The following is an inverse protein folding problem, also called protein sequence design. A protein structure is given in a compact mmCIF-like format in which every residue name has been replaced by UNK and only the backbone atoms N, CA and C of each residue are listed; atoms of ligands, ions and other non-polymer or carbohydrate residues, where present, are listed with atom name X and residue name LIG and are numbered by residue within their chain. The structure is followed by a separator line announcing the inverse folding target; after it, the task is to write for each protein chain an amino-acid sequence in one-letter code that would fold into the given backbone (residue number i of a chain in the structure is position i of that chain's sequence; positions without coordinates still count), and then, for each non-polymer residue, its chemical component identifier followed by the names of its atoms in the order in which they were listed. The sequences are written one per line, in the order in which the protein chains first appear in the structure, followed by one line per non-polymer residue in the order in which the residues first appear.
data_IF_186817777314
#
_entry.id   IF_186817777314
#
_cell.length_a   1.000
_cell.length_b   1.000
_cell.length_c   1.000
_cell.angle_alpha   90.00
_cell.angle_beta   90.00
_cell.angle_gamma   90.00
#
_symmetry.space_group_name_H-M   'P 1'
#
loop_
_entity.id
_entity.type
_entity.pdbx_description
1 polymer ?
#
# COMPACT_ATOMS: atom_id res chain seq x y z
N UNK A 1 7.39 -3.50 -7.97
CA UNK A 1 6.45 -3.47 -8.19
C UNK A 1 6.05 -3.18 -9.66
N UNK A 2 5.37 -3.89 -10.56
CA UNK A 2 5.40 -3.55 -12.20
C UNK A 2 3.17 -3.13 -12.17
N UNK A 3 3.63 -2.01 -13.07
CA UNK A 3 2.35 -1.99 -13.60
C UNK A 3 2.28 -1.99 -15.10
N UNK A 4 1.36 -2.40 -15.66
CA UNK A 4 1.40 -2.68 -17.01
C UNK A 4 -0.60 -1.84 -17.13
N UNK A 5 -0.42 -1.09 -17.97
CA UNK A 5 -1.28 -0.23 -18.57
C UNK A 5 -1.96 -0.99 -19.86
N UNK A 6 -2.52 -2.64 -19.93
CA UNK A 6 -3.54 -2.84 -20.97
C UNK A 6 -4.67 -2.28 -21.58
N UNK A 7 -5.04 -2.01 -22.83
CA UNK A 7 -6.10 -1.68 -23.23
C UNK A 7 -7.03 -2.78 -23.51
N UNK A 8 -7.94 -2.97 -23.73
CA UNK A 8 -9.46 -3.98 -23.96
C UNK A 8 -9.48 -3.87 -25.41
N UNK A 9 -9.01 -2.18 -25.93
CA UNK A 9 -9.55 -2.07 -26.91
C UNK A 9 -8.88 -2.75 -28.17
N UNK A 10 -9.55 -3.03 -29.03
CA UNK A 10 -8.98 -3.92 -30.32
C UNK A 10 -8.40 -3.43 -31.30
N UNK A 11 -9.39 -3.05 -32.14
CA UNK A 11 -8.33 -1.58 -33.66
C UNK A 11 -8.98 -0.52 -33.67
N UNK A 12 -9.68 -0.20 -32.28
CA UNK A 12 -9.84 1.22 -32.49
C UNK A 12 -9.61 2.33 -30.90
N UNK A 13 -9.28 2.93 -30.99
CA UNK A 13 -9.40 3.68 -29.63
C UNK A 13 -10.55 3.98 -29.32
N UNK A 14 -11.39 3.99 -30.17
CA UNK A 14 -13.12 4.50 -30.13
C UNK A 14 -13.83 3.59 -29.38
N UNK A 15 -13.22 2.06 -29.49
CA UNK A 15 -14.12 0.78 -29.28
C UNK A 15 -15.07 0.73 -28.22
N UNK A 16 -14.31 1.63 -27.33
CA UNK A 16 -15.19 1.93 -25.79
C UNK A 16 -16.08 2.72 -25.93
N UNK A 17 -16.44 3.49 -26.84
CA UNK A 17 -17.60 4.06 -26.88
C UNK A 17 -18.73 3.81 -27.24
N UNK A 18 -18.58 2.82 -27.87
CA UNK A 18 -19.31 2.04 -28.11
C UNK A 18 -20.18 0.58 -27.33
N UNK A 19 -21.18 1.09 -26.41
CA UNK A 19 -21.17 0.40 -24.92
C UNK A 19 -21.74 -0.99 -25.41
N UNK A 20 -21.99 -1.61 -26.16
CA UNK A 20 -22.51 -3.37 -26.81
C UNK A 20 -21.24 -3.52 -27.19
N UNK A 21 -20.03 -3.04 -27.79
CA UNK A 21 -18.83 -3.67 -28.12
C UNK A 21 -17.93 -3.74 -26.99
N UNK A 22 -18.14 -2.50 -25.98
CA UNK A 22 -17.05 -2.53 -24.95
C UNK A 22 -17.21 -3.66 -24.25
N UNK A 23 -18.71 -4.03 -23.61
CA UNK A 23 -19.08 -5.08 -23.02
C UNK A 23 -18.89 -6.79 -23.45
N UNK A 24 -18.73 -6.66 -24.60
CA UNK A 24 -17.91 -7.93 -25.53
C UNK A 24 -16.48 -7.72 -25.14
N UNK A 25 -16.11 -7.17 -25.59
CA UNK A 25 -14.45 -6.59 -25.43
C UNK A 25 -13.86 -7.00 -24.02
N UNK A 26 -14.59 -6.54 -23.09
CA UNK A 26 -14.77 -7.03 -21.79
C UNK A 26 -14.70 -8.27 -21.16
N UNK A 27 -15.64 -9.06 -21.88
CA UNK A 27 -15.97 -10.55 -21.55
C UNK A 27 -14.82 -11.44 -22.12
N UNK A 28 -14.32 -11.20 -23.71
CA UNK A 28 -13.29 -11.47 -24.35
C UNK A 28 -11.74 -11.54 -23.58
N UNK A 29 -11.52 -10.10 -22.88
CA UNK A 29 -10.28 -9.78 -22.73
C UNK A 29 -9.58 -10.78 -21.56
N UNK A 30 -10.26 -11.48 -20.53
CA UNK A 30 -9.24 -12.59 -20.31
C UNK A 30 -8.84 -13.47 -21.00
N UNK A 31 -8.84 -14.01 -22.16
CA UNK A 31 -8.22 -15.03 -23.24
C UNK A 31 -7.16 -14.14 -23.42
N UNK A 32 -7.38 -13.04 -24.21
CA UNK A 32 -6.02 -12.16 -24.34
C UNK A 32 -4.99 -12.20 -23.20
N UNK A 33 -5.37 -11.68 -22.22
CA UNK A 33 -4.73 -10.93 -21.01
C UNK A 33 -4.14 -12.50 -20.22
N UNK A 34 -4.78 -13.27 -20.27
CA UNK A 34 -3.59 -14.57 -19.49
C UNK A 34 -2.56 -15.51 -20.65
N UNK A 35 -3.22 -15.37 -22.15
CA UNK A 35 -2.10 -15.91 -22.92
C UNK A 35 -0.99 -15.28 -23.30
N UNK A 36 -1.46 -13.41 -23.41
CA UNK A 36 -0.30 -13.09 -24.50
C UNK A 36 -0.03 -11.46 -23.07
N UNK A 37 -0.29 -10.97 -22.58
CA UNK A 37 0.14 -9.99 -21.97
C UNK A 37 1.05 -10.59 -20.46
N UNK A 38 0.20 -11.44 -20.20
CA UNK A 38 0.81 -11.81 -18.50
C UNK A 38 2.16 -12.88 -18.83
N UNK A 39 2.30 -13.73 -19.85
CA UNK A 39 3.31 -14.19 -20.24
C UNK A 39 4.45 -13.55 -21.06
N UNK A 40 4.22 -12.47 -21.91
CA UNK A 40 5.21 -11.31 -22.35
C UNK A 40 5.89 -10.66 -21.30
N UNK A 41 5.15 -9.96 -19.97
CA UNK A 41 5.66 -9.60 -19.01
C UNK A 41 6.70 -10.02 -18.43
N UNK A 42 5.66 -11.14 -17.85
CA UNK A 42 6.48 -11.82 -16.59
C UNK A 42 7.68 -12.92 -17.29
N UNK A 43 7.72 -12.94 -18.23
CA UNK A 43 8.49 -13.44 -19.17
C UNK A 43 9.84 -12.73 -19.35
N UNK A 44 9.73 -11.43 -19.29
CA UNK A 44 10.57 -10.43 -19.83
C UNK A 44 11.31 -10.10 -18.23
N UNK A 45 10.03 -9.46 -17.26
CA UNK A 45 10.72 -8.98 -16.08
C UNK A 45 10.29 -9.95 -14.87
N UNK A 46 11.06 -9.64 -14.04
CA UNK A 46 11.35 -10.66 -13.02
C UNK A 46 9.64 -10.13 -11.85
N UNK A 47 9.09 -11.46 -11.80
CA UNK A 47 8.02 -11.10 -11.15
C UNK A 47 8.41 -12.14 -9.86
N UNK A 48 7.56 -12.58 -9.30
CA UNK A 48 7.04 -13.89 -8.47
C UNK A 48 6.84 -15.40 -9.12
N UNK A 49 6.51 -15.13 -10.55
CA UNK A 49 6.36 -16.07 -11.48
C UNK A 49 7.86 -17.06 -11.57
N UNK A 50 7.92 -18.31 -10.85
CA UNK A 50 9.35 -18.78 -11.64
C UNK A 50 9.42 -19.09 -13.41
N UNK A 51 8.29 -19.73 -13.62
CA UNK A 51 7.56 -19.37 -15.24
C UNK A 51 6.36 -18.79 -15.94
N UNK A 52 6.45 -18.62 -16.99
CA UNK A 52 5.21 -18.01 -17.55
C UNK A 52 4.15 -19.34 -18.04
N UNK A 53 4.30 -20.53 -17.43
CA UNK A 53 3.50 -21.61 -17.97
C UNK A 53 2.28 -21.63 -16.92
N UNK A 54 1.18 -21.90 -17.58
CA UNK A 54 0.08 -21.66 -16.97
C UNK A 54 -0.28 -22.51 -15.12
N UNK A 55 0.64 -23.69 -14.75
CA UNK A 55 1.14 -23.67 -13.44
C UNK A 55 1.95 -22.51 -12.28
N UNK A 56 3.26 -22.29 -13.26
CA UNK A 56 3.59 -20.76 -12.91
C UNK A 56 3.04 -19.80 -12.32
N UNK A 57 2.03 -19.91 -13.33
CA UNK A 57 1.29 -18.42 -13.04
C UNK A 57 0.08 -18.62 -12.01
N UNK A 58 0.14 -19.25 -12.25
CA UNK A 58 -1.07 -19.80 -10.95
C UNK A 58 -0.63 -20.30 -9.42
N UNK A 59 0.74 -20.52 -9.14
CA UNK A 59 1.40 -20.64 -8.33
C UNK A 59 1.99 -18.91 -7.95
N UNK A 60 2.05 -18.33 -8.72
CA UNK A 60 2.46 -16.94 -7.91
C UNK A 60 1.19 -15.88 -8.56
N UNK A 61 0.02 -16.39 -8.19
CA UNK A 61 -0.83 -15.30 -8.41
C UNK A 61 -1.48 -14.75 -7.33
N UNK A 62 -0.92 -15.05 -5.72
CA UNK A 62 -0.63 -14.45 -4.66
C UNK A 62 0.08 -13.03 -5.32
N UNK A 63 0.77 -12.89 -5.65
CA UNK A 63 1.61 -11.60 -6.03
C UNK A 63 0.74 -10.57 -7.31
N UNK A 64 -0.29 -11.19 -7.87
CA UNK A 64 -0.95 -10.45 -9.18
C UNK A 64 -2.10 -9.83 -8.83
N UNK A 65 -2.30 -8.83 -9.45
CA UNK A 65 -3.60 -7.75 -9.08
C UNK A 65 -3.80 -7.05 -10.53
N UNK A 66 -5.43 -7.13 -10.25
CA UNK A 66 -6.11 -6.33 -12.12
C UNK A 66 -6.91 -5.36 -11.34
N UNK A 67 -7.42 -4.27 -11.87
CA UNK A 67 -7.70 -3.06 -12.02
C UNK A 67 -8.61 -2.45 -12.85
N UNK A 68 -9.09 -1.49 -12.52
CA UNK A 68 -9.97 -0.92 -13.44
C UNK A 68 -11.07 0.02 -13.45
N UNK A 69 -11.41 1.16 -13.88
CA UNK A 69 -12.31 2.12 -13.41
C UNK A 69 -13.39 2.18 -14.55
N UNK A 70 -14.63 2.57 -14.52
CA UNK A 70 -15.86 2.29 -15.65
C UNK A 70 -15.91 1.11 -16.27
N UNK A 71 -15.79 0.99 -17.62
CA UNK A 71 -15.51 0.18 -18.27
C UNK A 71 -14.53 -0.99 -17.84
N UNK A 72 -13.23 -0.64 -17.63
CA UNK A 72 -12.10 -1.08 -17.02
C UNK A 72 -12.79 -1.71 -15.75
N UNK A 73 -13.88 -1.52 -14.67
CA UNK A 73 -14.79 -2.01 -13.83
C UNK A 73 -14.73 -3.67 -14.36
N UNK A 74 -15.56 -3.10 -15.39
CA UNK A 74 -16.55 -4.19 -15.61
C UNK A 74 -15.26 -5.10 -16.34
N UNK A 75 -14.29 -4.87 -17.10
CA UNK A 75 -12.98 -5.59 -17.48
C UNK A 75 -12.32 -6.05 -15.91
N UNK A 76 -12.42 -5.76 -14.92
CA UNK A 76 -11.91 -6.26 -13.83
C UNK A 76 -12.92 -7.34 -13.24
N UNK A 77 -14.29 -7.17 -13.24
CA UNK A 77 -15.23 -8.22 -12.80
C UNK A 77 -15.43 -9.18 -13.71
N UNK A 78 -15.06 -9.32 -15.07
CA UNK A 78 -14.76 -10.23 -15.85
C UNK A 78 -13.63 -10.80 -15.69
N UNK A 79 -11.99 -10.20 -15.20
CA UNK A 79 -11.07 -10.99 -14.54
C UNK A 79 -11.23 -11.90 -13.64
N UNK A 80 -11.85 -11.11 -12.58
CA UNK A 80 -12.85 -11.89 -11.36
C UNK A 80 -13.40 -13.65 -11.47
N UNK A 81 -14.61 -13.36 -12.48
CA UNK A 81 -15.29 -14.24 -13.56
C UNK A 81 -14.28 -15.35 -13.71
N UNK A 82 -13.35 -15.31 -14.87
CA UNK A 82 -12.62 -16.16 -15.62
C UNK A 82 -10.92 -16.20 -14.63
N UNK A 83 -10.47 -15.77 -13.93
CA UNK A 83 -8.82 -15.64 -13.56
C UNK A 83 -8.97 -15.35 -12.03
N UNK A 84 -9.74 -15.98 -11.09
CA UNK A 84 -9.39 -16.37 -10.11
C UNK A 84 -8.39 -17.39 -9.84
N UNK A 85 -7.63 -18.08 -10.85
CA UNK A 85 -6.61 -19.20 -11.02
C UNK A 85 -5.54 -18.27 -11.36
N UNK A 86 -5.58 -16.94 -11.35
CA UNK A 86 -4.19 -16.17 -11.95
C UNK A 86 -4.26 -14.44 -10.84
N UNK A 87 -5.12 -14.52 -10.50
CA UNK A 87 -5.08 -12.99 -9.46
C UNK A 87 -6.15 -13.42 -8.33
N UNK A 88 -5.28 -12.86 -7.13
CA UNK A 88 -5.25 -12.71 -5.70
C UNK A 88 -6.51 -11.52 -5.31
N UNK A 89 -5.62 -9.90 -5.97
CA UNK A 89 -6.58 -9.25 -5.84
C UNK A 89 -7.31 -8.40 -6.99
N UNK A 90 -8.58 -7.91 -6.69
CA UNK A 90 -8.94 -6.96 -7.90
C UNK A 90 -9.74 -5.85 -7.17
N UNK A 91 -9.09 -4.90 -7.80
CA UNK A 91 -10.27 -3.22 -7.63
C UNK A 91 -10.36 -2.65 -8.64
N UNK A 92 -12.01 -3.21 -8.61
CA UNK A 92 -13.01 -2.36 -9.45
C UNK A 92 -13.23 -1.08 -8.61
N UNK A 93 -13.50 0.10 -9.65
CA UNK A 93 -14.23 1.29 -9.59
C UNK A 93 -15.33 1.93 -10.53
N UNK A 94 -16.06 2.23 -9.83
CA UNK A 94 -17.28 2.80 -11.00
C UNK A 94 -17.82 2.09 -12.34
N UNK A 95 -18.01 1.38 -11.61
CA UNK A 95 -18.71 0.07 -12.81
C UNK A 95 -19.00 -1.14 -12.49
N UNK A 96 -20.37 -1.39 -12.91
CA UNK A 96 -21.19 -3.00 -12.27
C UNK A 96 -20.85 -3.71 -13.49
N UNK A 97 -21.02 -5.32 -12.86
CA UNK A 97 -20.90 -5.99 -13.83
C UNK A 97 -22.82 -6.72 -13.41
N UNK A 98 -23.02 -6.92 -12.68
CA UNK A 98 -24.64 -7.14 -12.28
C UNK A 98 -24.92 -6.96 -10.95
N UNK A 99 -26.18 -6.98 -10.65
CA UNK A 99 -26.94 -6.33 -9.52
C UNK A 99 -26.72 -8.00 -8.76
N UNK A 100 -27.12 -9.00 -9.09
CA UNK A 100 -27.13 -10.27 -8.54
C UNK A 100 -26.26 -11.05 -7.28
N UNK A 101 -26.00 -10.38 -6.23
CA UNK A 101 -24.96 -11.32 -5.54
C UNK A 101 -24.83 -12.75 -5.19
N UNK A 102 -25.86 -13.40 -5.67
CA UNK A 102 -26.05 -14.89 -5.28
C UNK A 102 -25.15 -15.46 -6.69
N UNK A 103 -25.40 -14.14 -7.96
CA UNK A 103 -24.55 -15.26 -9.13
C UNK A 103 -22.71 -14.51 -9.06
N UNK A 104 -22.56 -13.63 -8.36
CA UNK A 104 -20.97 -13.91 -7.68
C UNK A 104 -20.93 -14.47 -7.08
N UNK A 105 -20.74 -14.84 -5.90
CA UNK A 105 -20.90 -16.09 -5.05
C UNK A 105 -21.13 -17.18 -5.94
N UNK A 106 -21.99 -17.16 -7.00
CA UNK A 106 -21.62 -18.67 -7.54
C UNK A 106 -21.07 -18.77 -8.67
N UNK A 107 -20.06 -17.85 -8.99
CA UNK A 107 -18.90 -17.99 -9.72
C UNK A 107 -17.41 -18.08 -8.68
N UNK A 108 -17.58 -17.70 -7.92
CA UNK A 108 -16.18 -18.44 -7.07
C UNK A 108 -16.12 -19.30 -6.40
N UNK A 109 -17.82 -20.39 -6.08
CA UNK A 109 -17.68 -21.32 -5.88
C UNK A 109 -17.61 -22.50 -7.12
N UNK A 110 -18.27 -22.21 -8.01
CA UNK A 110 -18.12 -22.99 -9.48
C UNK A 110 -16.17 -22.45 -9.99
N UNK A 111 -15.84 -21.90 -9.56
CA UNK A 111 -14.27 -21.23 -9.82
C UNK A 111 -13.36 -22.89 -8.71
N UNK A 112 -14.47 -23.17 -7.64
CA UNK A 112 -13.48 -24.06 -6.87
C UNK A 112 -12.38 -23.34 -5.78
N UNK A 113 -12.36 -21.87 -5.47
CA UNK A 113 -12.07 -20.76 -4.60
C UNK A 113 -13.01 -21.07 -3.70
N UNK A 114 -12.66 -20.27 -2.51
CA UNK A 114 -13.13 -19.64 -1.37
C UNK A 114 -12.98 -18.56 -1.20
N UNK A 115 -13.20 -17.93 0.27
CA UNK A 115 -13.56 -16.53 0.27
C UNK A 115 -12.20 -15.89 0.93
N UNK A 116 -11.13 -16.48 1.27
CA UNK A 116 -9.69 -16.19 1.78
C UNK A 116 -9.02 -16.42 0.36
N UNK A 117 -9.36 -16.82 -0.65
CA UNK A 117 -8.22 -16.81 -1.83
C UNK A 117 -8.54 -15.83 -2.58
N UNK A 118 -9.44 -14.56 -2.71
CA UNK A 118 -9.08 -13.49 -3.17
C UNK A 118 -9.73 -12.08 -2.17
N UNK A 119 -8.74 -10.73 -2.68
CA UNK A 119 -9.52 -9.62 -1.91
C UNK A 119 -9.95 -8.64 -3.42
N UNK A 120 -11.05 -8.09 -3.10
CA UNK A 120 -11.49 -6.89 -3.46
C UNK A 120 -11.61 -5.67 -2.56
N UNK A 121 -10.83 -4.75 -3.32
CA UNK A 121 -10.90 -3.17 -2.68
C UNK A 121 -11.89 -2.53 -3.92
N UNK A 122 -13.04 -2.59 -3.68
CA UNK A 122 -13.79 -1.68 -4.66
C UNK A 122 -13.89 -0.10 -4.04
N UNK A 123 -14.22 0.79 -5.35
CA UNK A 123 -14.14 2.04 -4.83
C UNK A 123 -15.19 2.81 -5.96
N UNK A 124 -16.01 4.30 -5.48
CA UNK A 124 -16.75 5.11 -6.10
C UNK A 124 -16.98 6.06 -6.02
N UNK A 125 -17.35 7.28 -6.22
CA UNK A 125 -17.22 8.45 -5.47
C UNK A 125 -18.90 9.15 -5.45
N UNK A 126 -19.28 9.41 -4.44
CA UNK A 126 -20.89 9.73 -4.27
C UNK A 126 -21.65 10.47 -5.08
N UNK A 127 -20.77 11.59 -5.72
CA UNK A 127 -21.73 12.47 -6.96
C UNK A 127 -21.14 11.73 -8.33
N UNK A 128 -20.51 10.10 -8.44
CA UNK A 128 -20.26 9.89 -9.90
C UNK A 128 -21.72 9.20 -10.46
N UNK A 129 -22.14 9.28 -11.60
CA UNK A 129 -23.06 8.70 -12.19
C UNK A 129 -23.10 7.42 -12.11
N UNK A 130 -22.43 6.30 -11.74
CA UNK A 130 -22.28 4.61 -11.41
C UNK A 130 -22.41 4.21 -10.38
N UNK A 131 -22.19 5.60 -8.98
CA UNK A 131 -22.60 4.92 -7.95
C UNK A 131 -23.59 4.43 -7.28
N UNK A 132 -24.66 4.59 -7.89
CA UNK A 132 -25.69 3.81 -7.43
C UNK A 132 -25.77 2.38 -7.51
N UNK A 133 -25.61 2.03 -8.88
CA UNK A 133 -25.15 1.12 -9.19
C UNK A 133 -24.52 0.09 -9.03
N UNK A 134 -23.61 0.61 -8.48
CA UNK A 134 -22.24 -0.05 -8.21
C UNK A 134 -22.48 -0.49 -6.51
N UNK A 135 -22.81 0.63 -6.06
CA UNK A 135 -23.11 0.26 -4.46
C UNK A 135 -24.15 -0.76 -4.28
N UNK A 136 -25.27 -0.88 -5.14
CA UNK A 136 -25.96 -2.00 -5.16
C UNK A 136 -25.43 -3.28 -5.56
N UNK A 137 -24.42 -3.68 -6.45
CA UNK A 137 -23.79 -4.33 -6.46
C UNK A 137 -23.26 -5.44 -5.56
N UNK A 138 -21.84 -3.77 -4.66
CA UNK A 138 -21.40 -4.08 -3.56
C UNK A 138 -21.77 -4.94 -2.36
N UNK A 139 -23.24 -4.47 -2.19
CA UNK A 139 -24.09 -4.73 -1.18
C UNK A 139 -25.01 -5.83 -1.33
N UNK A 140 -25.19 -6.14 -2.69
CA UNK A 140 -25.86 -7.62 -2.79
C UNK A 140 -24.68 -8.88 -2.60
N UNK A 141 -23.30 -8.47 -2.92
CA UNK A 141 -22.37 -9.35 -2.93
C UNK A 141 -22.78 -9.90 -1.18
N UNK A 142 -22.50 -8.72 -0.54
CA UNK A 142 -21.80 -8.94 1.35
C UNK A 142 -23.60 -9.29 1.54
N UNK A 143 -24.63 -9.06 1.37
CA UNK A 143 -25.45 -9.61 1.58
C UNK A 143 -26.05 -11.15 1.28
N UNK A 144 -25.33 -11.78 0.60
CA UNK A 144 -25.33 -13.32 0.38
C UNK A 144 -24.70 -14.06 1.61
N UNK A 145 -25.78 -14.79 2.11
CA UNK A 145 -25.19 -15.56 3.78
C UNK A 145 -24.73 -16.84 3.71
N UNK A 146 -24.04 -17.19 2.67
CA UNK A 146 -22.76 -18.19 2.09
C UNK A 146 -21.30 -17.69 2.86
N UNK A 147 -21.15 -16.48 2.95
CA UNK A 147 -19.99 -15.70 3.42
C UNK A 147 -18.98 -16.08 2.18
N UNK A 148 -19.05 -16.02 1.20
CA UNK A 148 -18.55 -16.34 -0.15
C UNK A 148 -17.74 -13.96 -0.23
N UNK A 149 -18.57 -13.49 0.56
CA UNK A 149 -17.94 -12.13 0.36
C UNK A 149 -18.20 -11.68 1.74
N UNK A 150 -17.02 -11.05 2.92
CA UNK A 150 -17.22 -10.68 3.94
C UNK A 150 -16.32 -9.49 3.83
N UNK A 151 -17.52 -8.28 4.72
CA UNK A 151 -16.82 -7.03 4.72
C UNK A 151 -15.71 -7.17 5.84
N UNK A 152 -14.31 -6.26 5.14
CA UNK A 152 -13.15 -5.92 6.37
C UNK A 152 -12.49 -5.13 5.62
N UNK A 153 -11.97 -4.21 6.69
CA UNK A 153 -10.55 -3.84 6.56
C UNK A 153 -9.22 -4.00 6.49
N UNK A 154 -9.57 -6.11 6.18
CA UNK A 154 -8.54 -6.53 6.37
C UNK A 154 -8.35 -7.95 6.02
N UNK A 155 -7.22 -8.46 4.87
CA UNK A 155 -7.65 -10.35 4.33
C UNK A 155 -8.00 -10.95 5.78
N UNK A 156 -7.80 -10.78 6.98
CA UNK A 156 -8.07 -11.63 8.20
C UNK A 156 -9.33 -12.01 8.47
N UNK A 157 -10.38 -10.80 8.57
CA UNK A 157 -12.11 -10.79 9.18
C UNK A 157 -12.30 -10.74 7.74
N UNK A 158 -12.24 -10.61 6.30
CA UNK A 158 -13.20 -10.45 5.24
C UNK A 158 -12.03 -10.29 4.04
N UNK A 159 -12.80 -10.37 2.91
CA UNK A 159 -12.40 -10.29 1.39
C UNK A 159 -13.24 -8.58 0.76
N UNK A 160 -13.92 -8.25 1.09
CA UNK A 160 -14.14 -7.08 0.48
C UNK A 160 -14.46 -5.69 1.16
N UNK A 161 -13.85 -4.56 0.45
CA UNK A 161 -13.76 -3.44 1.48
C UNK A 161 -14.24 -2.56 -0.04
N UNK A 162 -15.14 -1.26 0.47
CA UNK A 162 -15.49 -0.75 -0.56
C UNK A 162 -15.23 1.00 -0.18
N UNK A 163 -14.35 1.99 -0.45
CA UNK A 163 -14.03 3.09 -0.45
C UNK A 163 -15.62 3.51 -1.19
N UNK A 164 -16.14 4.73 -0.70
CA UNK A 164 -17.07 5.88 -1.19
C UNK A 164 -16.36 7.31 -0.73
N UNK A 165 -16.00 7.66 -1.85
CA UNK A 165 -15.19 9.11 -1.69
C UNK A 165 -16.51 10.00 -1.96
N UNK A 166 -16.59 10.96 -1.09
CA UNK A 166 -17.40 11.98 -0.82
C UNK A 166 -17.37 12.88 -1.32
N UNK A 167 -18.04 13.31 -2.60
CA UNK A 167 -18.14 14.12 -3.36
C UNK A 167 -17.26 13.85 -4.99
N UNK A 168 -16.87 12.54 -4.95
CA UNK A 168 -16.53 12.15 -5.80
C UNK A 168 -17.11 11.74 -7.41
N UNK A 169 -16.59 12.59 -8.20
CA UNK A 169 -17.23 12.13 -9.58
C UNK A 169 -16.62 11.16 -10.11
N UNK A 170 -17.29 11.30 -11.47
CA UNK A 170 -16.70 10.56 -12.83
C UNK A 170 -15.79 10.97 -13.46
N UNK A 171 -14.59 10.62 -12.90
CA UNK A 171 -12.91 11.20 -13.97
C UNK A 171 -11.75 10.28 -13.53
N UNK A 172 -10.88 10.84 -14.11
CA UNK A 172 -9.64 10.19 -14.16
C UNK A 172 -8.70 10.27 -13.11
N UNK A 173 -8.68 11.26 -12.57
CA UNK A 173 -8.27 11.61 -11.28
C UNK A 173 -8.68 11.33 -9.76
N UNK A 174 -9.98 10.68 -9.80
CA UNK A 174 -10.63 10.16 -8.79
C UNK A 174 -10.33 7.78 -8.78
N UNK A 175 -10.09 8.19 -10.31
CA UNK A 175 -9.90 7.00 -10.68
C UNK A 175 -8.26 6.84 -10.50
N UNK A 176 -7.68 7.34 -10.05
CA UNK A 176 -5.88 7.43 -9.65
C UNK A 176 -6.27 7.34 -8.44
N UNK A 177 -6.54 8.49 -7.43
CA UNK A 177 -6.95 7.93 -6.20
C UNK A 177 -7.30 6.60 -5.69
N UNK A 178 -8.58 6.57 -6.11
CA UNK A 178 -8.70 5.08 -5.75
C UNK A 178 -7.76 3.69 -6.08
N UNK A 179 -6.94 3.71 -6.94
CA UNK A 179 -6.13 2.79 -7.73
C UNK A 179 -4.73 3.24 -6.24
N UNK A 180 -4.35 4.38 -6.06
CA UNK A 180 -3.55 4.73 -5.02
C UNK A 180 -3.88 3.60 -4.05
N UNK A 181 -5.11 4.22 -3.38
CA UNK A 181 -5.55 3.23 -2.04
C UNK A 181 -5.96 1.79 -2.07
N UNK A 182 -6.16 1.44 -3.53
CA UNK A 182 -6.38 0.14 -3.13
C UNK A 182 -4.90 -0.22 -3.01
N UNK A 183 -4.08 0.35 -3.85
CA UNK A 183 -2.61 -0.34 -3.65
C UNK A 183 -1.93 -0.29 -2.30
N UNK A 184 -2.16 0.58 -1.92
CA UNK A 184 -1.87 0.85 -0.20
C UNK A 184 -2.72 -0.56 0.43
N UNK A 185 -3.51 -1.53 -0.22
CA UNK A 185 -4.26 -2.06 0.99
C UNK A 185 -3.78 -3.69 0.50
N UNK A 186 -3.60 -4.11 -0.83
CA UNK A 186 -3.03 -5.52 -1.17
C UNK A 186 -1.56 -5.43 -0.64
N UNK A 187 -0.74 -7.13 -0.53
CA UNK A 187 0.41 -7.51 -0.57
C UNK A 187 1.23 -7.16 0.70
N UNK A 188 0.05 -6.70 1.76
CA UNK A 188 0.20 -5.87 3.12
C UNK A 188 0.56 -7.74 3.97
N UNK A 189 1.85 -8.08 4.26
CA UNK A 189 2.61 -9.42 4.28
C UNK A 189 1.39 -10.25 5.51
N UNK A 190 0.44 -10.95 4.59
CA UNK A 190 -0.40 -12.15 5.29
C UNK A 190 0.79 -13.31 5.46
N UNK A 191 2.14 -13.16 5.74
CA UNK A 191 2.91 -14.08 6.24
C UNK A 191 3.10 -13.91 7.82
N UNK A 192 2.70 -15.33 9.00
CA UNK A 192 2.67 -14.96 9.79
C UNK A 192 4.12 -15.56 10.80
N UNK A 193 4.52 -13.99 10.72
CA UNK A 193 5.58 -14.45 11.80
C UNK A 193 4.81 -12.85 12.99
N UNK A 194 4.54 -13.47 14.17
CA UNK A 194 3.46 -12.81 15.50
C UNK A 194 3.44 -11.21 14.97
N UNK A 195 2.19 -11.05 15.04
CA UNK A 195 1.59 -9.62 15.09
C UNK A 195 1.58 -9.45 16.36
N UNK A 196 2.63 -7.75 16.23
CA UNK A 196 2.79 -7.14 17.59
C UNK A 196 1.05 -6.99 18.07
N UNK A 197 1.10 -6.74 19.39
CA UNK A 197 0.02 -6.43 20.32
C UNK A 197 0.21 -5.89 21.80
N UNK A 198 -1.12 -5.51 21.99
CA UNK A 198 -0.77 -3.99 23.28
C UNK A 198 0.18 -4.81 24.02
N UNK A 199 0.24 -6.03 24.01
CA UNK A 199 0.79 -6.87 25.31
C UNK A 199 2.29 -7.45 24.97
N UNK A 200 2.46 -7.05 23.85
CA UNK A 200 3.79 -7.29 23.02
C UNK A 200 4.36 -6.57 23.64
N UNK A 201 5.88 -7.35 24.25
CA UNK A 201 6.99 -6.48 25.16
C UNK A 201 7.57 -5.39 23.94
N UNK A 202 8.38 -4.45 24.10
CA UNK A 202 8.89 -3.87 23.50
C UNK A 202 10.23 -3.91 23.37
N UNK A 203 11.03 -4.90 24.32
CA UNK A 203 12.08 -5.45 23.99
C UNK A 203 12.42 -6.79 22.74
N UNK A 204 10.59 -7.20 22.84
CA UNK A 204 10.67 -8.48 21.59
C UNK A 204 10.64 -7.64 19.91
N UNK A 205 10.30 -6.67 20.24
CA UNK A 205 10.05 -5.76 18.77
C UNK A 205 11.53 -5.45 18.49
N UNK A 206 12.34 -4.58 19.24
CA UNK A 206 13.21 -4.39 19.89
C UNK A 206 14.15 -5.39 19.06
N UNK A 207 14.11 -6.75 19.46
CA UNK A 207 15.08 -7.91 19.32
C UNK A 207 14.25 -8.58 17.88
N UNK A 208 14.13 -8.06 17.07
CA UNK A 208 12.67 -8.85 15.97
C UNK A 208 13.82 -9.09 15.21
N UNK A 209 14.44 -10.15 14.34
CA UNK A 209 15.04 -10.60 13.62
C UNK A 209 14.62 -10.09 12.07
N UNK A 210 13.69 -9.55 11.84
CA UNK A 210 13.38 -8.72 11.02
C UNK A 210 13.81 -7.40 10.53
N UNK A 211 13.99 -6.78 11.95
CA UNK A 211 14.84 -5.48 11.86
C UNK A 211 16.31 -5.49 11.46
N UNK A 212 16.53 -6.66 11.59
CA UNK A 212 18.17 -6.99 12.03
C UNK A 212 18.76 -5.73 13.16
N UNK A 213 19.94 -5.51 12.67
CA UNK A 213 20.88 -4.62 14.02
C UNK A 213 19.58 -3.33 14.36
N UNK A 214 18.74 -3.37 13.61
CA UNK A 214 18.06 -1.78 13.17
C UNK A 214 17.47 -1.85 14.23
N UNK A 215 16.75 -2.77 14.91
CA UNK A 215 15.64 -3.10 15.60
C UNK A 215 15.99 -2.16 16.99
N UNK A 216 17.08 -1.97 17.76
CA UNK A 216 17.41 -0.72 18.74
C UNK A 216 17.07 0.65 18.43
N UNK A 217 16.81 1.01 17.04
CA UNK A 217 16.42 2.12 16.59
C UNK A 217 15.02 2.94 16.60
N UNK A 218 13.82 1.57 16.94
CA UNK A 218 12.63 1.81 16.61
C UNK A 218 11.74 2.41 17.89
N UNK A 219 12.95 2.63 18.76
CA UNK A 219 12.39 3.09 20.20
C UNK A 219 13.43 3.80 20.90
N UNK A 220 13.15 5.30 21.74
CA UNK A 220 13.91 5.74 21.88
C UNK A 220 15.35 4.99 22.66
N UNK A 221 16.70 5.64 21.81
CA UNK A 221 17.93 4.75 22.32
C UNK A 221 18.64 5.58 23.06
N UNK A 222 18.37 6.53 23.13
CA UNK A 222 18.54 7.31 24.79
C UNK A 222 18.08 6.91 26.38
N UNK A 223 17.43 5.99 26.32
CA UNK A 223 16.66 5.53 27.65
C UNK A 223 16.50 4.15 28.22
N UNK A 224 17.00 3.74 29.41
CA UNK A 224 16.87 2.60 29.95
C UNK A 224 15.07 2.28 29.25
N UNK A 225 14.80 1.29 28.86
CA UNK A 225 13.84 0.68 28.32
C UNK A 225 13.70 -0.38 29.76
N UNK A 226 12.24 -1.33 30.45
CA UNK A 226 12.05 -1.93 30.90
C UNK A 226 11.79 -3.29 30.12
N UNK A 227 12.36 -4.39 30.85
CA UNK A 227 12.40 -5.77 29.48
C UNK A 227 11.20 -5.88 29.62
N UNK A 228 10.02 -5.54 30.47
CA UNK A 228 8.64 -5.61 30.69
C UNK A 228 7.34 -4.67 30.47
N UNK A 229 8.40 -3.78 29.75
CA UNK A 229 7.42 -2.55 28.94
C UNK A 229 6.49 -3.08 27.85
N UNK A 230 5.19 -3.20 28.19
CA UNK A 230 4.51 -4.22 26.92
C UNK A 230 4.09 -2.37 25.86
N UNK A 231 4.11 -2.38 24.55
CA UNK A 231 3.39 -1.50 23.71
C UNK A 231 2.12 -0.70 24.01
N UNK A 232 1.44 -0.90 24.89
CA UNK A 232 0.30 -0.37 25.06
C UNK A 232 0.98 1.02 26.34
N UNK A 233 2.00 0.57 27.27
CA UNK A 233 2.32 1.29 28.31
C UNK A 233 3.80 2.18 27.59
N UNK A 234 4.62 2.04 26.39
CA UNK A 234 5.26 3.15 25.59
C UNK A 234 4.91 4.66 26.09
N UNK A 235 3.88 5.22 25.93
CA UNK A 235 3.62 6.28 26.68
C UNK A 235 4.54 6.60 28.16
N UNK A 236 4.55 6.23 28.72
CA UNK A 236 4.85 6.15 29.90
C UNK A 236 6.56 6.46 29.80
N UNK A 237 7.40 6.00 28.91
CA UNK A 237 8.60 6.33 28.70
C UNK A 237 9.04 7.75 27.46
N UNK A 238 7.65 7.65 26.90
CA UNK A 238 7.91 9.02 26.21
C UNK A 238 7.52 10.34 26.71
N UNK A 239 8.27 10.93 27.81
CA UNK A 239 7.95 11.98 28.61
C UNK A 239 7.90 13.58 27.71
N UNK A 240 8.02 13.11 26.10
CA UNK A 240 7.65 14.48 25.51
C UNK A 240 6.64 14.55 24.74
N UNK A 241 6.10 12.94 24.82
CA UNK A 241 4.85 13.24 24.12
C UNK A 241 3.15 13.31 24.90
N UNK A 242 2.22 13.37 24.46
CA UNK A 242 1.04 13.80 25.11
C UNK A 242 -0.13 13.13 24.16
N UNK A 243 -1.06 12.34 24.05
CA UNK A 243 -1.60 11.27 23.94
C UNK A 243 -1.16 10.45 22.89
N UNK A 244 -0.58 10.20 23.25
CA UNK A 244 0.05 8.40 23.11
C UNK A 244 -1.06 7.60 23.42
N UNK A 245 -1.92 7.27 21.64
CA UNK A 245 -2.42 6.11 21.50
C UNK A 245 -2.02 4.52 21.57
N UNK A 246 -1.71 3.47 22.28
CA UNK A 246 -1.62 2.61 22.44
C UNK A 246 -2.05 1.40 21.13
N UNK A 247 -3.48 1.79 20.06
CA UNK A 247 -3.61 1.34 18.79
C UNK A 247 -2.49 1.89 18.33
N UNK A 248 -2.38 2.92 17.71
CA UNK A 248 -1.78 3.59 16.70
C UNK A 248 -0.72 3.27 16.98
N UNK A 249 0.42 3.05 18.43
CA UNK A 249 1.76 2.17 18.73
C UNK A 249 1.93 0.68 18.59
N UNK A 250 0.75 -0.21 18.27
CA UNK A 250 1.28 -1.19 17.69
C UNK A 250 0.77 -1.06 16.67
N UNK A 251 0.07 -0.32 15.73
CA UNK A 251 -0.31 -0.07 14.32
C UNK A 251 1.18 -0.19 13.79
N UNK A 252 1.94 0.87 14.17
CA UNK A 252 2.84 1.68 13.86
C UNK A 252 4.44 0.45 13.56
N UNK A 253 4.32 -0.04 15.02
CA UNK A 253 5.00 -1.26 15.55
C UNK A 253 4.79 -2.45 14.02
N UNK A 254 3.81 -3.17 13.95
CA UNK A 254 3.47 -3.99 12.79
C UNK A 254 3.83 -2.95 11.13
N UNK A 255 3.66 -1.82 11.12
CA UNK A 255 3.65 -1.33 9.70
C UNK A 255 5.43 -1.13 9.54
N UNK A 256 5.99 -0.75 11.20
CA UNK A 256 7.39 -1.15 10.59
C UNK A 256 7.80 -2.40 10.38
N UNK A 257 7.48 -3.02 10.83
CA UNK A 257 7.74 -4.71 11.03
C UNK A 257 7.57 -4.90 9.25
N UNK A 258 6.40 -4.62 8.77
CA UNK A 258 6.28 -5.20 7.43
C UNK A 258 6.97 -4.60 6.57
N UNK A 259 7.26 -3.37 6.65
CA UNK A 259 8.27 -2.40 5.41
C UNK A 259 9.44 -2.88 5.47
N UNK A 260 9.83 -3.51 6.48
CA UNK A 260 11.39 -3.47 7.03
C UNK A 260 11.65 -5.46 5.84
N UNK A 261 10.44 -6.22 6.59
CA UNK A 261 10.64 -6.91 5.70
C UNK A 261 10.54 -7.37 4.00
N UNK A 262 9.48 -6.11 3.73
CA UNK A 262 9.79 -5.24 2.26
C UNK A 262 11.26 -4.99 2.06
N UNK A 263 12.11 -4.70 2.66
CA UNK A 263 13.20 -4.53 2.45
C UNK A 263 13.54 -3.10 2.39
N UNK A 264 12.66 -2.48 3.12
CA UNK A 264 13.08 -0.84 3.21
C UNK A 264 12.79 -0.32 4.79
N UNK A 265 14.31 1.07 4.65
CA UNK A 265 13.99 1.50 6.21
C UNK A 265 13.29 2.95 6.33
N UNK A 266 12.32 3.26 6.60
CA UNK A 266 12.17 4.65 7.22
C UNK A 266 12.13 5.39 8.09
N UNK A 267 13.28 6.63 8.49
CA UNK A 267 13.36 6.98 9.44
C UNK A 267 13.08 8.13 9.52
N UNK A 268 12.05 8.41 10.89
CA UNK A 268 12.13 10.11 11.04
C UNK A 268 12.84 10.16 12.72
N UNK A 269 12.86 11.62 12.83
CA UNK A 269 13.63 12.40 13.70
C UNK A 269 14.64 11.54 14.43
N UNK A 270 15.80 11.93 14.48
CA UNK A 270 16.79 12.08 15.97
C UNK A 270 17.94 13.30 15.91
N UNK A 271 17.55 14.04 16.93
CA UNK A 271 18.42 15.77 17.10
C UNK A 271 19.56 14.90 17.11
N UNK A 272 20.34 13.68 16.34
CA UNK A 272 21.34 13.22 16.65
C UNK A 272 22.54 14.61 15.80
N UNK A 273 23.63 14.94 16.78
CA UNK A 273 24.83 15.53 16.80
C UNK A 273 26.31 15.15 16.33
N UNK A 274 26.05 13.63 16.37
CA UNK A 274 27.87 13.58 16.44
C UNK A 274 27.56 12.67 15.18
N UNK A 275 28.51 12.36 14.24
CA UNK A 275 28.99 12.20 13.04
C UNK A 275 29.87 11.06 13.64
N UNK A 276 30.06 9.64 13.20
CA UNK A 276 31.15 8.63 13.33
C UNK A 276 31.92 8.58 11.61
N UNK A 277 31.10 9.17 10.57
CA UNK A 277 32.54 9.34 9.25
C UNK A 277 31.71 7.99 8.24
N UNK A 278 30.85 7.13 8.90
CA UNK A 278 30.10 6.12 7.61
C UNK A 278 29.07 6.25 7.63
N UNK A 279 28.49 7.38 7.79
CA UNK A 279 26.50 7.60 7.87
C UNK A 279 26.69 7.23 6.11
N UNK A 280 25.53 6.73 5.87
CA UNK A 280 24.91 6.37 4.26
C UNK A 280 24.69 7.81 4.31
N UNK A 281 23.80 7.62 2.82
CA UNK A 281 23.60 8.74 2.06
C UNK A 281 22.17 8.86 2.62
N UNK A 282 22.14 10.34 3.81
CA UNK A 282 21.28 10.79 4.39
C UNK A 282 20.24 12.24 3.73
N UNK A 283 19.10 11.51 4.12
CA UNK A 283 17.45 12.98 3.96
C UNK A 283 17.42 13.33 4.99
N UNK A 284 17.37 14.66 5.57
CA UNK A 284 16.37 14.92 6.51
C UNK A 284 15.44 15.91 6.07
N UNK A 285 14.75 16.42 7.26
CA UNK A 285 13.85 17.46 7.22
C UNK A 285 13.36 18.10 8.88
N UNK A 286 13.08 19.05 9.03
CA UNK A 286 12.79 19.55 10.31
C UNK A 286 12.47 21.23 10.28
N UNK A 287 11.38 21.27 11.08
CA UNK A 287 11.02 22.61 11.25
C UNK A 287 11.39 23.73 12.33
N UNK A 288 11.58 24.87 11.48
CA UNK A 288 12.71 25.93 12.47
C UNK A 288 11.98 26.47 13.81
N UNK A 289 10.45 26.27 13.91
CA UNK A 289 9.59 26.05 15.36
C UNK A 289 9.74 25.09 16.01
N UNK A 290 10.29 23.86 15.46
CA UNK A 290 10.33 22.51 16.16
C UNK A 290 11.32 22.76 17.84
N UNK A 291 10.15 22.54 18.98
CA UNK A 291 10.48 22.73 20.04
C UNK A 291 11.51 21.45 20.51
N UNK A 292 11.85 20.13 19.87
CA UNK A 292 11.89 19.21 20.41
C UNK A 292 13.52 18.63 19.66
N UNK A 293 13.14 18.77 18.25
CA UNK A 293 14.68 18.28 17.48
C UNK A 293 15.12 20.17 16.84
N UNK A 294 16.00 20.54 17.16
CA UNK A 294 16.97 22.03 16.66
C UNK A 294 17.30 21.57 14.91
N UNK A 295 16.30 22.37 14.13
CA UNK A 295 16.69 22.42 13.10
C UNK A 295 18.22 22.70 12.89
N UNK A 296 18.82 23.39 14.12
CA UNK A 296 20.19 23.92 13.62
C UNK A 296 21.05 22.84 14.12
N UNK A 297 20.84 22.09 14.81
CA UNK A 297 21.94 20.70 14.94
C UNK A 297 21.82 19.83 14.05
N UNK A 298 20.49 19.69 13.40
CA UNK A 298 20.21 18.80 11.82
C UNK A 298 21.07 19.22 11.21
N UNK A 299 21.18 20.64 10.87
CA UNK A 299 21.77 21.43 9.90
C UNK A 299 23.28 20.88 9.70
N UNK A 300 23.80 21.33 11.24
CA UNK A 300 25.18 20.83 11.76
C UNK A 300 25.38 19.59 11.30
N UNK A 301 24.89 18.80 11.92
CA UNK A 301 24.69 17.47 11.39
C UNK A 301 24.79 16.89 9.81
N UNK A 302 24.02 17.21 9.62
CA UNK A 302 23.76 17.30 7.84
C UNK A 302 25.31 17.77 7.06
N UNK A 303 25.83 19.14 7.54
CA UNK A 303 27.01 19.70 7.26
C UNK A 303 27.91 18.67 7.38
N UNK A 304 27.93 18.36 9.06
CA UNK A 304 29.40 17.64 8.93
C UNK A 304 29.57 15.99 8.07
N UNK A 305 28.09 15.61 7.87
CA UNK A 305 28.11 14.37 7.12
C UNK A 305 28.14 14.55 5.45
N UNK A 306 28.42 15.99 4.93
CA UNK A 306 28.45 16.55 3.76
C UNK A 306 30.15 16.49 3.54
N UNK A 307 30.58 16.74 4.89
CA UNK A 307 32.13 17.88 4.69
C UNK A 307 32.89 15.97 5.18
N UNK A 308 32.18 15.06 5.08
CA UNK A 308 32.93 13.68 5.25
C UNK A 308 33.16 12.78 3.43
N UNK A 309 32.30 13.71 2.95
CA UNK A 309 32.21 13.57 1.45
C UNK A 309 30.89 12.63 0.86
N UNK A 310 30.24 12.24 2.04
CA UNK A 310 28.63 11.20 1.83
C UNK A 310 27.88 12.68 1.32
N UNK A 311 26.98 11.81 0.45
CA UNK A 311 26.14 12.48 -0.24
C UNK A 311 24.43 12.92 1.16
N UNK A 312 24.29 14.46 1.06
CA UNK A 312 23.16 14.47 2.44
C UNK A 312 22.61 15.73 2.27
N UNK A 313 21.70 15.75 2.47
CA UNK A 313 20.29 16.78 2.33
C UNK A 313 19.62 16.93 3.58
N UNK A 314 19.58 18.20 3.86
CA UNK A 314 17.89 18.74 4.69
C UNK A 314 17.14 19.90 3.86
N UNK A 315 16.00 19.33 4.51
CA UNK A 315 14.80 20.53 4.03
C UNK A 315 14.42 20.94 5.67
N UNK A 316 15.04 22.64 5.87
CA UNK A 316 14.09 23.19 6.84
C UNK A 316 13.00 24.01 6.61
N UNK A 317 11.49 23.94 7.44
CA UNK A 317 10.42 24.37 6.78
C UNK A 317 10.29 25.49 7.89
N UNK A 318 9.99 26.96 7.76
CA UNK A 318 10.38 28.20 8.19
C UNK A 318 8.79 28.05 9.51
N UNK A 319 8.76 28.33 10.34
CA UNK A 319 8.19 28.03 11.42
C UNK A 319 6.99 27.01 11.73
N UNK A 320 7.67 26.05 11.15
CA UNK A 320 7.24 24.73 11.14
C UNK A 320 7.53 23.76 12.77
N UNK A 321 6.47 23.27 12.94
CA UNK A 321 6.74 22.84 14.27
C UNK A 321 6.94 21.43 14.33
N UNK A 322 7.33 20.51 15.76
CA UNK A 322 7.29 19.03 15.73
C UNK A 322 6.42 18.53 14.93
N UNK A 323 6.31 17.40 14.88
CA UNK A 323 5.17 16.51 14.27
C UNK A 323 4.31 16.99 12.78
N UNK A 324 4.81 17.19 12.09
CA UNK A 324 3.93 17.50 10.61
C UNK A 324 3.26 16.43 9.82
N UNK A 325 3.99 15.15 9.73
CA UNK A 325 3.71 13.89 8.90
C UNK A 325 3.71 13.93 7.68
N UNK A 326 3.06 13.49 6.82
CA UNK A 326 3.03 13.68 5.31
C UNK A 326 2.97 15.62 4.99
N UNK A 327 2.68 16.39 5.81
CA UNK A 327 3.34 18.06 5.06
C UNK A 327 1.76 18.48 4.58
N UNK A 328 0.88 17.90 4.04
CA UNK A 328 -0.14 18.31 3.48
C UNK A 328 -0.98 19.49 4.25
N UNK A 329 -0.96 20.44 3.40
CA UNK A 329 -1.45 21.59 3.62
C UNK A 329 -0.80 22.53 4.28
N UNK A 330 0.67 22.26 4.45
CA UNK A 330 1.71 22.83 5.29
C UNK A 330 3.25 23.23 4.69
N UNK A 331 4.18 23.84 4.92
CA UNK A 331 4.97 24.58 4.37
C UNK A 331 6.01 23.34 3.74
N UNK A 332 5.71 22.33 4.49
CA UNK A 332 6.21 20.67 4.50
C UNK A 332 5.90 20.27 3.35
N UNK A 333 4.65 20.07 2.50
CA UNK A 333 4.01 19.79 1.52
C UNK A 333 5.21 19.24 0.48
N UNK A 334 5.26 17.48 0.08
CA UNK A 334 5.97 17.53 -1.10
C UNK A 334 7.38 17.09 -0.25
N UNK A 335 8.01 16.97 1.34
CA UNK A 335 8.76 16.29 1.42
C UNK A 335 9.19 15.52 1.34
N UNK A 336 8.24 14.59 1.35
CA UNK A 336 8.51 12.74 1.16
C UNK A 336 8.81 12.80 -0.21
N UNK A 337 8.73 13.32 -0.93
CA UNK A 337 8.76 13.50 -2.84
C UNK A 337 9.95 13.78 -2.66
N UNK A 338 11.02 14.32 -2.24
CA UNK A 338 11.76 15.17 -2.26
C UNK A 338 12.70 14.29 -1.85
N UNK A 339 12.28 13.44 -0.74
CA UNK A 339 13.28 12.51 -0.07
C UNK A 339 13.46 11.58 -0.73
N UNK A 340 12.17 10.84 -1.38
CA UNK A 340 12.15 10.02 -2.37
C UNK A 340 13.11 9.81 -3.56
N UNK A 341 13.00 11.23 -4.24
CA UNK A 341 14.25 11.62 -5.22
C UNK A 341 16.32 11.45 -4.92
N UNK A 342 15.72 12.01 -3.64
CA UNK A 342 16.67 11.76 -3.27
C UNK A 342 17.51 10.22 -2.86
N UNK A 343 16.97 9.75 -2.25
CA UNK A 343 17.16 8.14 -2.19
C UNK A 343 17.30 7.58 -4.14
N UNK A 344 16.45 7.99 -5.11
CA UNK A 344 16.49 7.37 -6.17
C UNK A 344 17.73 7.73 -7.13
N UNK A 345 18.27 8.78 -6.50
CA UNK A 345 19.85 9.42 -6.87
C UNK A 345 21.07 8.47 -6.48
N UNK A 346 20.99 8.27 -5.42
CA UNK A 346 21.82 7.61 -4.30
C UNK A 346 21.84 6.18 -4.67
N UNK A 347 20.89 5.37 -5.09
CA UNK A 347 21.16 4.32 -5.83
C UNK A 347 21.28 4.03 -7.17
N UNK A 348 21.63 4.99 -7.99
CA UNK A 348 22.10 4.92 -9.13
C UNK A 348 23.55 5.15 -9.73
N UNK A 349 24.27 5.38 -8.29
CA UNK A 349 25.61 5.73 -8.32
C UNK A 349 26.10 4.48 -7.79
N UNK A 350 25.72 3.42 -7.38
CA UNK A 350 26.17 2.30 -6.57
C UNK A 350 26.31 1.33 -7.86
N UNK A 351 26.25 0.91 -9.06
CA UNK A 351 26.84 0.15 -10.29
C UNK A 351 28.26 0.16 -10.80
#
# INVERSE_FOLDING_TARGET
MIVVCPTYNNTSEEDSSDYSLALRLTENYHNELVNDPIPAVEGTFSTYAEDTTPEGLRESRDHRAFCGFSMGSVATWRTFQYCLDYFRYFMPSSGSLTSDGAYMASLVRESGHDWDDFFIFAASGTDDFAYSSFKVQIQAMADVEDGTFCFADNEREGNLYFLEQEGGVHSGEYAEEYFYNGLCWIWKNSDSSAEYTMTTKVADVINDPVFEDYGRLIFPVDRTISADLELQDVGDILVWYNNVNPNRTVEIANYLRDQAAAGTVIMQYTGLSDVTGAEPPTYACVGTSDGIASYRSMEDYIRRIQNNGTDAQIEVFDGLRHGFGLGEGTVAEGWLDHAVSFWERNMSDTQ
#
